data_IF_117053362294
#
_entry.id   IF_117053362294
#
_cell.length_a   1.000
_cell.length_b   1.000
_cell.length_c   1.000
_cell.angle_alpha   90.00
_cell.angle_beta   90.00
_cell.angle_gamma   90.00
#
_symmetry.space_group_name_H-M   'P 1'
#
loop_
_entity.id
_entity.type
_entity.pdbx_description
1 polymer ?
#
# COMPACT_ATOMS: atom_id res chain seq x y z
N UNK A 1 -8.88 -7.20 -13.64
CA UNK A 1 -9.21 -6.91 -12.05
C UNK A 1 -8.67 -5.50 -11.78
N UNK A 2 -7.48 -5.17 -11.55
CA UNK A 2 -6.42 -4.63 -11.09
C UNK A 2 -6.63 -3.08 -12.27
N UNK A 3 -6.48 -3.56 -13.48
CA UNK A 3 -5.90 -2.37 -14.35
C UNK A 3 -7.22 -1.40 -14.34
N UNK A 4 -8.57 -2.39 -14.23
CA UNK A 4 -9.81 -1.56 -14.35
C UNK A 4 -9.65 -0.06 -13.24
N UNK A 5 -9.21 -0.18 -12.24
CA UNK A 5 -8.92 0.55 -11.55
C UNK A 5 -7.87 1.93 -11.57
N UNK A 6 -6.98 1.10 -12.14
CA UNK A 6 -6.00 2.20 -12.65
C UNK A 6 -6.38 2.83 -13.76
N UNK A 7 -7.14 2.68 -14.87
CA UNK A 7 -7.45 3.04 -15.86
C UNK A 7 -8.81 4.26 -15.26
N UNK A 8 -9.64 3.71 -14.19
CA UNK A 8 -10.32 4.52 -13.89
C UNK A 8 -9.77 5.64 -13.31
N UNK A 9 -8.78 5.48 -12.64
CA UNK A 9 -8.00 6.66 -11.86
C UNK A 9 -7.72 7.52 -12.38
N UNK A 10 -6.68 7.14 -13.64
CA UNK A 10 -6.48 7.59 -14.58
C UNK A 10 -7.27 8.62 -15.29
N UNK A 11 -9.03 8.38 -15.72
CA UNK A 11 -9.75 9.22 -16.12
C UNK A 11 -10.03 10.01 -15.53
N UNK A 12 -9.88 9.71 -13.93
CA UNK A 12 -10.41 10.90 -12.93
C UNK A 12 -9.56 11.93 -12.92
N UNK A 13 -8.32 11.70 -12.97
CA UNK A 13 -7.25 12.68 -13.35
C UNK A 13 -7.05 13.57 -13.89
N UNK A 14 -7.28 13.28 -15.52
CA UNK A 14 -7.19 13.32 -16.62
C UNK A 14 -8.80 14.66 -16.60
N UNK A 15 -9.61 14.12 -15.60
CA UNK A 15 -11.07 15.05 -15.88
C UNK A 15 -10.44 15.92 -14.47
N UNK A 16 -9.70 16.38 -14.17
CA UNK A 16 -9.37 17.28 -13.05
C UNK A 16 -8.36 17.81 -14.01
N UNK A 17 -7.38 17.50 -14.49
CA UNK A 17 -6.50 17.88 -15.01
C UNK A 17 -5.13 17.48 -14.59
N UNK A 18 -4.97 17.00 -13.58
CA UNK A 18 -3.66 16.10 -12.95
C UNK A 18 -3.21 15.16 -13.90
N UNK A 19 -3.47 14.82 -15.04
CA UNK A 19 -2.52 13.97 -15.56
C UNK A 19 -1.47 13.89 -16.42
N UNK A 20 -1.05 15.55 -16.21
CA UNK A 20 0.45 16.17 -17.10
C UNK A 20 1.68 16.52 -15.60
N UNK A 21 0.58 16.31 -14.59
CA UNK A 21 2.23 15.59 -13.33
C UNK A 21 3.41 15.19 -13.76
N UNK A 22 4.54 15.43 -13.74
CA UNK A 22 5.63 14.29 -13.93
C UNK A 22 5.29 13.02 -12.71
N UNK A 23 6.12 11.91 -13.33
CA UNK A 23 6.25 10.88 -12.53
C UNK A 23 6.88 10.83 -11.22
N UNK A 24 7.94 11.93 -11.14
CA UNK A 24 8.69 12.38 -10.37
C UNK A 24 7.80 13.13 -9.04
N UNK A 25 6.74 14.17 -9.29
CA UNK A 25 5.89 14.85 -8.90
C UNK A 25 5.35 13.79 -8.06
N UNK A 26 4.01 13.03 -8.65
CA UNK A 26 3.58 12.00 -8.50
C UNK A 26 3.94 11.14 -7.52
N UNK A 27 5.12 10.69 -7.74
CA UNK A 27 6.14 9.71 -6.66
C UNK A 27 6.10 10.47 -5.10
N UNK A 28 6.34 11.68 -5.24
CA UNK A 28 6.55 12.67 -4.12
C UNK A 28 4.89 12.64 -3.07
N UNK A 29 4.05 13.07 -4.09
CA UNK A 29 3.14 13.08 -3.48
C UNK A 29 2.14 11.86 -2.83
N UNK A 30 2.53 10.70 -3.56
CA UNK A 30 2.17 9.23 -3.08
C UNK A 30 3.38 8.77 -1.56
N UNK A 31 4.69 9.66 -1.71
CA UNK A 31 4.79 9.14 -0.54
C UNK A 31 4.54 9.93 0.77
N UNK A 32 4.03 11.12 0.35
CA UNK A 32 3.33 11.95 1.40
C UNK A 32 1.88 11.50 2.16
N UNK A 33 0.88 10.83 1.18
CA UNK A 33 0.17 10.38 1.18
C UNK A 33 0.16 8.88 2.63
N UNK A 34 1.68 7.88 2.23
CA UNK A 34 1.98 7.23 2.68
C UNK A 34 2.09 7.81 3.92
N UNK A 35 2.78 8.90 4.39
CA UNK A 35 2.67 9.60 5.79
C UNK A 35 1.33 9.72 6.36
N UNK A 36 0.41 10.20 5.66
CA UNK A 36 -0.69 10.38 6.08
C UNK A 36 -1.70 9.24 6.78
N UNK A 37 -1.36 7.93 6.04
CA UNK A 37 -1.86 7.22 6.15
C UNK A 37 -1.23 6.34 7.61
N UNK A 38 0.27 6.55 7.63
CA UNK A 38 1.03 6.00 8.63
C UNK A 38 0.12 6.86 9.88
N UNK A 39 0.33 8.21 9.85
CA UNK A 39 0.28 9.09 11.01
C UNK A 39 -2.19 8.81 11.54
N UNK A 40 -2.65 8.68 10.16
CA UNK A 40 -4.20 8.10 10.81
C UNK A 40 -4.10 6.52 11.69
N UNK A 41 -3.02 5.96 10.62
CA UNK A 41 -2.93 4.68 11.75
C UNK A 41 -2.75 4.63 13.11
N UNK A 42 -2.24 5.54 13.04
CA UNK A 42 -1.23 5.61 15.17
C UNK A 42 -2.54 6.35 15.37
N UNK A 43 -3.13 7.56 15.30
CA UNK A 43 -4.45 8.37 15.51
C UNK A 43 -5.24 6.65 15.97
N UNK A 44 -5.58 5.70 15.43
CA UNK A 44 -6.50 5.08 15.33
C UNK A 44 -6.21 3.70 16.56
N UNK A 45 -4.51 3.50 16.18
CA UNK A 45 -4.34 2.85 17.75
C UNK A 45 -3.96 3.63 18.75
N UNK A 46 -4.29 4.75 19.03
CA UNK A 46 -3.97 5.54 20.13
C UNK A 46 -5.70 5.66 20.98
N UNK A 47 -6.76 5.95 20.08
CA UNK A 47 -8.11 5.84 20.10
C UNK A 47 -8.61 4.29 20.55
N UNK A 48 -7.95 3.45 20.25
CA UNK A 48 -8.55 2.33 19.96
C UNK A 48 -7.69 1.73 21.62
N UNK A 49 -6.89 2.22 21.87
CA UNK A 49 -5.87 1.83 23.23
C UNK A 49 -6.63 2.62 24.31
N UNK A 50 -7.45 3.90 24.35
CA UNK A 50 -7.84 4.34 25.11
C UNK A 50 -9.77 4.24 25.48
N UNK A 51 -10.66 4.14 24.19
CA UNK A 51 -11.73 3.62 24.77
C UNK A 51 -12.27 2.43 24.25
N UNK A 52 -11.17 1.49 23.55
CA UNK A 52 -11.58 -0.19 23.22
C UNK A 52 -12.52 0.67 22.22
N UNK A 53 -13.24 1.63 21.38
CA UNK A 53 -13.72 1.61 20.26
C UNK A 53 -12.75 1.66 18.95
N UNK A 54 -13.59 0.98 17.75
CA UNK A 54 -12.63 0.79 16.64
C UNK A 54 -12.54 1.96 15.56
N UNK A 55 -12.98 3.14 16.15
CA UNK A 55 -13.72 4.05 15.13
C UNK A 55 -13.32 5.48 15.72
N UNK A 56 -12.43 6.44 14.86
CA UNK A 56 -12.24 7.38 16.09
C UNK A 56 -12.68 8.50 15.07
N UNK A 57 -14.08 9.78 15.06
CA UNK A 57 -14.02 11.00 14.48
C UNK A 57 -13.73 11.34 13.34
N UNK A 58 -12.55 11.35 14.15
CA UNK A 58 -11.49 12.35 13.53
C UNK A 58 -10.31 12.10 12.63
N UNK A 59 -10.52 10.54 12.80
CA UNK A 59 -9.44 10.23 11.68
C UNK A 59 -10.62 9.03 10.79
N UNK A 60 -9.80 8.88 9.58
CA UNK A 60 -10.48 7.75 8.91
C UNK A 60 -9.21 7.39 7.75
N UNK A 61 -8.79 5.93 8.61
CA UNK A 61 -8.08 5.15 8.28
C UNK A 61 -8.17 4.66 6.19
N UNK A 62 -9.53 4.67 6.30
CA UNK A 62 -9.99 3.78 5.10
C UNK A 62 -9.72 5.18 3.95
N UNK A 63 -10.05 6.28 4.40
CA UNK A 63 -10.08 7.13 3.55
C UNK A 63 -8.83 7.45 3.13
N UNK A 64 -7.37 7.98 3.87
CA UNK A 64 -6.28 7.41 3.40
C UNK A 64 -5.72 6.68 2.41
N UNK A 65 -6.11 5.36 3.32
CA UNK A 65 -6.09 4.13 2.56
C UNK A 65 -6.24 4.50 0.87
N UNK A 66 -7.51 4.93 0.67
CA UNK A 66 -8.06 5.20 -0.70
C UNK A 66 -6.75 6.58 -1.54
N UNK A 67 -6.47 7.05 -0.65
CA UNK A 67 -5.58 8.36 -1.64
C UNK A 67 -4.18 7.48 -1.95
N UNK A 68 -3.84 6.59 -0.52
CA UNK A 68 -2.93 5.87 -1.10
C UNK A 68 -2.58 5.21 -2.38
N UNK A 69 -3.70 4.48 -2.70
CA UNK A 69 -4.34 3.22 -3.52
C UNK A 69 -4.68 4.50 -4.85
N UNK A 70 -4.89 5.27 -5.04
CA UNK A 70 -5.31 6.70 -5.73
C UNK A 70 -3.87 6.57 -6.51
N UNK A 71 -2.58 7.02 -5.90
CA UNK A 71 -1.61 7.54 -6.47
C UNK A 71 -0.31 6.31 -6.84
N UNK A 72 -1.26 5.17 -6.42
CA UNK A 72 -0.04 3.97 -6.73
C UNK A 72 -0.70 3.44 -8.24
N UNK A 73 -2.25 3.90 -8.26
CA UNK A 73 -3.10 3.45 -10.07
C UNK A 73 -2.30 4.35 -10.50
N UNK A 74 -2.48 5.77 -10.62
CA UNK A 74 -1.53 6.85 -10.90
C UNK A 74 -0.41 6.89 -11.33
N UNK A 75 0.45 6.41 -10.60
CA UNK A 75 2.03 5.73 -10.97
C UNK A 75 2.24 4.62 -12.35
N UNK A 76 0.93 3.66 -12.09
CA UNK A 76 0.96 2.29 -12.40
C UNK A 76 0.74 2.77 -13.89
N UNK A 77 0.09 3.67 -14.30
CA UNK A 77 -1.01 3.95 -15.68
C UNK A 77 0.74 4.45 -16.26
N UNK A 78 0.96 5.69 -15.42
CA UNK A 78 2.14 7.00 -16.20
C UNK A 78 3.08 5.65 -16.34
N UNK A 79 3.28 4.67 -16.09
CA UNK A 79 4.69 3.82 -16.01
C UNK A 79 4.16 2.55 -16.84
N UNK A 80 2.95 2.74 -17.85
CA UNK A 80 2.71 1.20 -17.97
C UNK A 80 2.43 0.10 -17.56
N UNK A 81 2.16 -0.15 -16.37
CA UNK A 81 2.36 -1.27 -15.82
C UNK A 81 1.09 -2.08 -15.51
N UNK A 82 1.06 -3.03 -16.12
CA UNK A 82 -0.06 -4.46 -16.20
C UNK A 82 -0.05 -4.57 -14.63
N UNK A 83 -1.33 -4.05 -13.99
CA UNK A 83 -1.12 -4.98 -12.76
C UNK A 83 -1.66 -5.87 -12.33
N UNK A 84 -2.16 -6.32 -13.21
CA UNK A 84 -3.22 -7.96 -13.23
C UNK A 84 -1.80 -8.78 -13.36
N UNK A 85 -0.72 -8.47 -14.20
CA UNK A 85 0.12 -9.35 -15.06
C UNK A 85 1.16 -8.89 -13.55
N UNK A 86 1.72 -8.42 -12.96
CA UNK A 86 2.23 -7.93 -12.44
C UNK A 86 1.89 -8.52 -10.70
N UNK A 87 0.48 -9.09 -10.22
CA UNK A 87 -0.07 -9.17 -8.85
C UNK A 87 -0.08 -11.06 -9.27
N UNK A 88 -0.23 -11.42 -10.25
CA UNK A 88 0.14 -12.93 -10.88
C UNK A 88 1.48 -13.31 -10.44
N UNK A 89 2.38 -12.49 -11.28
CA UNK A 89 3.79 -12.90 -11.14
C UNK A 89 4.37 -12.91 -9.71
N UNK A 90 3.49 -11.53 -8.58
CA UNK A 90 4.18 -11.19 -7.64
C UNK A 90 3.62 -12.74 -6.48
N UNK A 91 2.76 -13.47 -6.79
CA UNK A 91 2.19 -14.85 -6.33
C UNK A 91 2.84 -15.81 -6.07
N UNK A 92 3.50 -15.63 -7.57
CA UNK A 92 4.36 -16.82 -7.60
C UNK A 92 5.62 -16.97 -7.39
N UNK A 93 6.14 -15.55 -7.10
CA UNK A 93 7.73 -15.35 -6.22
C UNK A 93 7.52 -15.25 -4.77
N UNK A 94 6.39 -14.88 -4.13
CA UNK A 94 6.12 -15.54 -2.81
C UNK A 94 5.91 -16.82 -2.61
N UNK A 95 5.65 -17.39 -3.00
CA UNK A 95 5.20 -19.24 -3.18
C UNK A 95 6.56 -19.65 -3.39
N UNK A 96 7.43 -19.22 -4.25
CA UNK A 96 8.76 -19.72 -4.45
C UNK A 96 9.46 -19.78 -3.65
N UNK A 97 9.40 -18.42 -2.62
CA UNK A 97 10.38 -18.12 -1.51
C UNK A 97 9.80 -18.86 -0.19
N UNK A 98 8.68 -18.80 0.00
CA UNK A 98 8.24 -19.72 0.80
C UNK A 98 8.73 -21.21 0.99
N UNK A 99 9.08 -21.81 0.11
CA UNK A 99 9.13 -23.27 -0.45
C UNK A 99 10.78 -23.34 -0.47
N UNK A 100 11.58 -22.46 -0.86
CA UNK A 100 12.93 -22.22 -0.40
C UNK A 100 13.18 -21.92 0.81
N UNK A 101 12.20 -20.81 1.53
CA UNK A 101 12.98 -21.27 3.40
C UNK A 101 12.18 -22.29 3.94
N UNK A 102 11.16 -23.06 3.21
CA UNK A 102 10.57 -24.26 4.19
C UNK A 102 12.08 -25.03 3.91
N UNK A 103 12.50 -25.37 2.75
CA UNK A 103 12.84 -26.21 2.49
C UNK A 103 14.72 -25.82 3.11
N UNK A 104 15.00 -24.79 3.39
CA UNK A 104 16.37 -24.55 4.21
C UNK A 104 16.12 -24.19 6.11
N UNK A 105 14.84 -24.84 5.91
CA UNK A 105 14.01 -24.45 7.49
C UNK A 105 14.69 -24.99 8.69
N UNK A 106 15.47 -25.51 8.74
CA UNK A 106 16.65 -26.46 9.60
C UNK A 106 17.77 -25.55 9.76
N UNK A 107 17.97 -24.34 8.94
CA UNK A 107 19.38 -23.64 9.15
C UNK A 107 18.86 -22.22 9.54
N UNK A 108 18.06 -21.76 9.29
CA UNK A 108 17.29 -20.71 9.66
C UNK A 108 17.34 -20.21 11.23
N UNK A 109 18.14 -19.50 11.70
CA UNK A 109 18.03 -18.99 13.10
C UNK A 109 17.07 -18.14 12.83
N UNK A 110 15.74 -17.73 14.15
CA UNK A 110 14.95 -17.43 14.31
C UNK A 110 15.23 -15.27 13.78
N UNK A 111 16.59 -15.14 13.23
CA UNK A 111 16.55 -13.63 12.96
C UNK A 111 16.29 -12.80 11.80
N UNK A 112 15.72 -14.22 11.21
CA UNK A 112 14.91 -13.30 9.54
C UNK A 112 13.58 -13.01 9.92
N UNK A 113 12.69 -13.95 11.29
CA UNK A 113 11.35 -13.71 12.25
C UNK A 113 10.95 -12.70 12.75
N UNK A 114 11.62 -11.78 12.74
CA UNK A 114 11.50 -10.24 13.68
C UNK A 114 10.67 -9.75 12.44
N UNK A 115 9.24 -9.73 12.57
CA UNK A 115 8.16 -9.10 11.53
C UNK A 115 7.93 -8.54 13.47
N UNK A 116 8.19 -7.38 13.08
CA UNK A 116 7.56 -6.22 13.82
C UNK A 116 5.94 -6.85 14.09
N UNK A 117 5.58 -6.50 15.03
CA UNK A 117 3.79 -7.17 15.25
C UNK A 117 3.28 -5.43 15.13
N UNK A 118 2.02 -5.35 14.76
CA UNK A 118 1.60 -4.48 14.68
C UNK A 118 1.64 -3.32 15.40
N UNK A 119 1.81 -3.88 17.12
CA UNK A 119 1.95 -3.12 18.13
C UNK A 119 3.21 -2.23 18.42
N UNK A 120 4.29 -2.45 17.37
CA UNK A 120 5.55 -1.50 17.60
C UNK A 120 5.84 -0.71 16.87
N UNK A 121 4.47 -0.46 15.85
CA UNK A 121 4.46 0.86 15.12
C UNK A 121 4.23 1.85 15.99
#
# INVERSE_FOLDING_TARGET
MMNRYRNETFELCRSKGWDKAPVSTVWLLFTEEIGELASAIRQYQRHFRKTGLKKDRGTDVSTEMGDVFSYLFQLAHMLNIDLDEMWEKHKVKVQERRYAASSEGGKTDSAAGRQTSPSDL
#
